data_IF_327976962368
#
_entry.id   IF_327976962368
#
_cell.length_a   1.000
_cell.length_b   1.000
_cell.length_c   1.000
_cell.angle_alpha   90.00
_cell.angle_beta   90.00
_cell.angle_gamma   90.00
#
_symmetry.space_group_name_H-M   'P 1'
#
loop_
_entity.id
_entity.type
_entity.pdbx_description
1 polymer ?
#
# COMPACT_ATOMS: atom_id res chain seq x y z
N UNK A 1 28.94 -22.45 -4.28
CA UNK A 1 27.45 -22.74 -5.05
C UNK A 1 26.50 -22.29 -4.02
N UNK A 2 26.40 -21.05 -2.54
CA UNK A 2 26.36 -20.78 -1.90
C UNK A 2 25.28 -19.44 -1.74
N UNK A 3 25.88 -18.51 -2.86
CA UNK A 3 25.23 -17.11 -3.10
C UNK A 3 23.62 -16.99 -3.57
N UNK A 4 23.32 -17.75 -4.26
CA UNK A 4 22.50 -17.58 -4.89
C UNK A 4 20.84 -18.17 -3.89
N UNK A 5 20.88 -19.37 -3.18
CA UNK A 5 19.60 -19.73 -1.91
C UNK A 5 20.24 -18.81 -1.02
N UNK A 6 21.03 -17.94 -0.45
CA UNK A 6 20.72 -16.44 0.63
C UNK A 6 19.55 -15.77 -0.35
N UNK A 7 20.05 -15.37 -1.55
CA UNK A 7 19.98 -14.15 -2.52
C UNK A 7 17.57 -14.38 -2.32
N UNK A 8 17.37 -15.79 -2.55
CA UNK A 8 15.74 -16.15 -2.89
C UNK A 8 15.08 -15.39 -1.98
N UNK A 9 15.84 -15.95 -0.99
CA UNK A 9 15.33 -15.93 0.86
C UNK A 9 14.83 -14.74 1.56
N UNK A 10 15.89 -13.74 0.37
CA UNK A 10 15.73 -12.12 1.31
C UNK A 10 14.47 -11.25 0.20
N UNK A 11 14.65 -12.13 -1.25
CA UNK A 11 13.63 -11.57 -2.06
C UNK A 11 12.35 -11.68 -1.84
N UNK A 12 12.33 -13.44 -1.37
CA UNK A 12 11.31 -13.95 -0.95
C UNK A 12 10.10 -13.06 0.57
N UNK A 13 10.77 -13.09 1.18
CA UNK A 13 10.98 -11.98 2.56
C UNK A 13 10.26 -10.33 1.90
N UNK A 14 11.01 -9.89 1.13
CA UNK A 14 10.78 -8.11 0.90
C UNK A 14 9.27 -8.62 0.60
N UNK A 15 8.85 -9.47 -1.10
CA UNK A 15 8.20 -9.52 -1.63
C UNK A 15 6.63 -9.89 -0.77
N UNK A 16 7.00 -11.00 0.24
CA UNK A 16 5.63 -10.87 1.36
C UNK A 16 5.34 -10.06 1.90
N UNK A 17 6.17 -8.76 2.28
CA UNK A 17 5.69 -7.95 3.27
C UNK A 17 5.14 -7.09 2.24
N UNK A 18 5.69 -6.82 1.04
CA UNK A 18 4.85 -5.87 0.51
C UNK A 18 3.97 -6.33 -0.18
N UNK A 19 3.37 -7.75 -0.49
CA UNK A 19 2.08 -8.27 -0.55
C UNK A 19 1.37 -8.06 0.79
N UNK A 20 1.79 -7.75 1.97
CA UNK A 20 1.17 -8.02 3.03
C UNK A 20 0.51 -6.09 2.78
N UNK A 21 1.49 -5.49 2.33
CA UNK A 21 0.81 -3.84 2.48
C UNK A 21 -0.42 -3.77 0.98
N UNK A 22 -0.12 -4.39 0.25
CA UNK A 22 -1.00 -4.65 -0.54
C UNK A 22 -2.40 -4.90 0.03
N UNK A 23 -2.45 -6.03 0.29
CA UNK A 23 -3.71 -7.09 1.14
C UNK A 23 -4.74 -5.24 1.55
N UNK A 24 -3.47 -4.99 3.16
CA UNK A 24 -3.91 -3.97 3.47
C UNK A 24 -5.03 -3.04 3.01
N UNK A 25 -3.94 -2.38 2.05
CA UNK A 25 -4.39 -1.26 0.59
C UNK A 25 -5.75 -1.71 -0.08
N UNK A 26 -5.55 -2.63 -0.50
CA UNK A 26 -6.91 -3.49 -1.02
C UNK A 26 -8.23 -3.15 -0.16
N UNK A 27 -7.83 -3.82 0.77
CA UNK A 27 -8.88 -3.72 1.88
C UNK A 27 -9.83 -2.83 2.30
N UNK A 28 -8.96 -1.68 2.05
CA UNK A 28 -9.76 -0.39 2.79
C UNK A 28 -9.43 0.43 1.74
N UNK A 29 -8.31 1.46 1.21
CA UNK A 29 -8.58 2.76 0.54
C UNK A 29 -9.33 1.81 -0.98
N UNK A 30 -8.53 1.19 -1.68
CA UNK A 30 -9.44 0.78 -3.09
C UNK A 30 -10.89 0.47 -3.14
N UNK A 31 -11.44 -0.45 -1.71
CA UNK A 31 -12.71 -1.02 -1.97
C UNK A 31 -13.62 0.27 -1.22
N UNK A 32 -12.82 1.13 -0.39
CA UNK A 32 -13.52 2.54 0.36
C UNK A 32 -13.86 3.23 -0.74
N UNK A 33 -12.90 3.20 -1.63
CA UNK A 33 -12.38 4.26 -2.97
C UNK A 33 -13.96 3.80 -3.60
N UNK A 34 -13.86 2.45 -3.92
CA UNK A 34 -15.32 1.85 -5.22
C UNK A 34 -16.48 2.22 -4.23
N UNK A 35 -16.99 1.85 -2.90
CA UNK A 35 -17.94 2.26 -2.28
C UNK A 35 -18.29 3.83 -2.02
N UNK A 36 -17.36 4.28 -2.13
CA UNK A 36 -17.57 5.73 -2.10
C UNK A 36 -17.97 6.31 -3.65
N UNK A 37 -16.87 5.75 -4.34
CA UNK A 37 -17.36 6.41 -5.82
C UNK A 37 -18.96 6.24 -6.62
N UNK A 38 -19.65 4.26 -5.78
CA UNK A 38 -21.09 4.54 -6.28
C UNK A 38 -21.66 4.89 -5.55
N UNK A 39 -21.76 5.45 -4.11
CA UNK A 39 -22.67 6.23 -3.06
C UNK A 39 -22.62 7.75 -4.16
N UNK A 40 -21.25 7.83 -4.82
CA UNK A 40 -21.29 9.25 -5.37
C UNK A 40 -22.07 9.03 -6.78
N UNK A 41 -22.45 8.21 -7.70
CA UNK A 41 -22.98 7.91 -8.64
C UNK A 41 -24.66 7.75 -8.25
N UNK A 42 -25.00 7.58 -7.14
CA UNK A 42 -26.02 7.06 -6.62
C UNK A 42 -26.95 7.78 -5.73
N UNK A 43 -26.30 8.83 -5.55
CA UNK A 43 -26.51 9.64 -3.97
C UNK A 43 -27.19 9.10 -3.05
N UNK A 44 -26.28 8.08 -2.55
CA UNK A 44 -26.43 6.81 -1.34
C UNK A 44 -25.42 7.92 -0.25
N UNK A 45 -25.60 8.87 0.45
CA UNK A 45 -24.83 9.75 1.64
C UNK A 45 -24.22 8.30 2.59
N UNK A 46 -25.09 7.41 2.91
CA UNK A 46 -24.26 6.39 3.85
C UNK A 46 -23.21 5.75 3.00
N UNK A 47 -23.26 5.19 1.72
CA UNK A 47 -22.36 4.86 1.44
C UNK A 47 -20.90 5.42 0.89
N UNK A 48 -21.21 6.80 0.56
CA UNK A 48 -19.75 7.44 0.63
C UNK A 48 -19.58 7.80 1.98
N UNK A 49 -20.22 7.75 3.24
CA UNK A 49 -19.72 7.90 4.38
C UNK A 49 -19.00 6.20 4.89
N UNK A 50 -19.53 5.14 4.30
CA UNK A 50 -18.67 4.06 4.69
C UNK A 50 -17.23 3.57 3.71
N UNK A 51 -17.26 4.37 2.96
CA UNK A 51 -16.28 4.12 1.39
C UNK A 51 -15.10 5.33 2.23
N UNK A 52 -15.74 6.69 2.82
CA UNK A 52 -14.90 7.32 3.94
C UNK A 52 -14.16 6.76 4.72
N UNK A 53 -14.96 6.35 5.58
CA UNK A 53 -14.40 5.43 6.34
C UNK A 53 -12.99 4.67 6.33
N UNK A 54 -13.73 3.37 5.34
CA UNK A 54 -12.48 2.45 5.01
C UNK A 54 -11.32 3.13 4.32
N UNK A 55 -11.07 4.29 3.78
CA UNK A 55 -9.97 5.17 3.27
C UNK A 55 -9.40 5.90 4.59
N UNK A 56 -10.03 6.22 5.38
CA UNK A 56 -9.40 6.18 6.46
C UNK A 56 -8.72 5.37 7.60
N UNK A 57 -9.25 4.11 7.89
CA UNK A 57 -8.28 2.89 8.11
C UNK A 57 -7.48 2.79 7.37
N UNK A 58 -6.67 2.79 6.14
CA UNK A 58 -5.85 2.47 5.27
C UNK A 58 -5.03 2.11 5.98
N UNK A 59 -3.99 3.31 7.09
CA UNK A 59 -2.94 3.11 7.85
C UNK A 59 -3.22 1.55 9.00
N UNK A 60 -3.92 1.53 9.54
CA UNK A 60 -4.50 0.46 10.43
C UNK A 60 -4.44 -0.99 9.79
N UNK A 61 -5.14 -1.04 8.50
CA UNK A 61 -5.11 -2.20 7.74
C UNK A 61 -3.87 -2.31 7.21
N UNK A 62 -3.40 -1.81 6.86
CA UNK A 62 -1.96 -2.19 6.40
C UNK A 62 -1.09 -2.55 7.29
N UNK A 63 -1.13 -2.10 8.54
CA UNK A 63 -0.79 -2.03 9.84
C UNK A 63 -0.54 -3.62 10.36
N UNK A 64 -2.05 -4.13 10.21
CA UNK A 64 -2.30 -5.62 10.36
C UNK A 64 -1.95 -6.47 9.70
N UNK A 65 -2.14 -6.33 8.02
CA UNK A 65 -1.65 -7.33 6.89
C UNK A 65 -0.56 -7.54 6.83
N UNK A 66 0.07 -6.31 7.51
CA UNK A 66 1.72 -6.64 7.32
C UNK A 66 2.01 -7.39 8.39
N UNK A 67 1.52 -7.36 9.56
CA UNK A 67 2.26 -7.71 10.83
C UNK A 67 1.54 -9.26 10.35
N UNK A 68 0.85 -9.38 9.60
CA UNK A 68 -0.35 -11.22 9.39
C UNK A 68 0.58 -11.62 8.42
N UNK A 69 1.42 -10.85 6.92
CA UNK A 69 2.06 -11.31 6.40
C UNK A 69 3.80 -11.71 7.01
N UNK A 70 3.82 -11.37 7.76
CA UNK A 70 5.41 -11.38 8.18
C UNK A 70 5.53 -12.69 9.42
N UNK A 71 4.05 -13.19 9.62
CA UNK A 71 4.21 -14.41 10.69
C UNK A 71 3.84 -13.63 12.27
N UNK A 72 3.65 -12.44 12.46
CA UNK A 72 3.42 -11.60 13.54
C UNK A 72 2.25 -12.82 14.82
N UNK A 73 2.75 -12.86 16.23
CA UNK A 73 1.85 -13.25 17.17
C UNK A 73 0.35 -12.45 16.97
N UNK A 74 -0.93 -12.92 17.27
CA UNK A 74 -1.98 -12.65 17.43
C UNK A 74 -2.10 -11.06 17.65
N UNK A 75 -1.12 -11.04 18.68
CA UNK A 75 -1.75 -9.69 19.73
C UNK A 75 -0.40 -8.78 19.21
N UNK A 76 0.57 -9.15 18.57
CA UNK A 76 1.18 -8.18 17.44
C UNK A 76 0.51 -7.92 16.46
N UNK A 77 -0.50 -7.94 15.85
CA UNK A 77 -1.37 -8.51 14.55
C UNK A 77 -1.99 -7.03 15.04
N UNK A 78 -2.62 -7.23 16.42
CA UNK A 78 -3.93 -5.86 16.62
C UNK A 78 -3.05 -4.79 17.21
N UNK A 79 -1.95 -5.22 18.25
CA UNK A 79 -0.94 -3.78 18.00
C UNK A 79 -0.60 -2.72 16.74
N UNK A 80 -0.20 -4.03 15.91
CA UNK A 80 0.38 -3.08 14.50
C UNK A 80 -0.82 -2.63 13.97
N UNK A 81 -1.82 -2.90 13.98
CA UNK A 81 -3.46 -1.47 13.75
C UNK A 81 -2.87 0.15 13.98
N UNK A 82 -2.73 0.06 15.29
CA UNK A 82 -2.80 0.87 16.12
C UNK A 82 -0.96 1.90 15.60
N UNK A 83 0.05 1.19 15.32
CA UNK A 83 1.32 1.22 14.79
C UNK A 83 0.78 1.89 13.58
N UNK A 84 0.02 1.28 12.56
CA UNK A 84 0.12 1.26 10.86
C UNK A 84 -0.60 3.38 10.87
N UNK A 85 -1.98 2.97 11.95
CA UNK A 85 -2.17 4.51 11.94
C UNK A 85 -1.41 5.73 12.06
N UNK A 86 -0.45 5.52 13.31
CA UNK A 86 0.68 6.60 13.70
C UNK A 86 1.88 6.65 12.17
N UNK A 87 2.05 5.89 11.83
CA UNK A 87 3.01 5.53 10.64
C UNK A 87 2.42 5.99 9.21
N UNK A 88 1.12 5.87 8.98
CA UNK A 88 0.38 6.68 8.16
C UNK A 88 0.03 8.22 8.38
N UNK A 89 0.46 8.74 9.77
CA UNK A 89 0.00 9.86 9.97
C UNK A 89 -1.94 10.42 9.89
N UNK A 90 -2.59 9.05 9.82
CA UNK A 90 -4.08 9.24 10.09
C UNK A 90 -4.16 10.03 10.69
N UNK A 91 -3.81 9.48 12.16
CA UNK A 91 -4.15 10.92 13.40
C UNK A 91 -3.49 12.13 13.97
N UNK A 92 -3.52 12.79 13.44
CA UNK A 92 -2.34 13.87 13.77
C UNK A 92 -2.67 14.76 15.05
N UNK A 93 -2.30 15.39 15.63
CA UNK A 93 -2.93 16.83 16.74
C UNK A 93 -1.92 18.05 16.15
N UNK A 94 -2.65 18.91 16.15
CA UNK A 94 -2.73 19.99 15.56
C UNK A 94 -3.36 20.90 16.66
N UNK A 95 -2.65 22.23 17.19
CA UNK A 95 -2.99 23.17 18.24
C UNK A 95 -4.28 22.21 19.02
N UNK A 96 -3.89 21.04 19.77
CA UNK A 96 -4.70 20.33 20.93
C UNK A 96 -5.60 19.62 20.39
N UNK A 97 -5.99 19.82 19.32
CA UNK A 97 -7.05 18.87 18.34
C UNK A 97 -6.86 17.80 16.94
N UNK A 98 -7.44 16.35 17.35
CA UNK A 98 -7.07 15.19 16.59
C UNK A 98 -7.14 15.52 15.05
N UNK A 99 -6.88 15.69 14.08
CA UNK A 99 -7.64 15.84 12.63
C UNK A 99 -7.20 14.39 12.15
N UNK A 100 -8.48 14.18 11.55
CA UNK A 100 -8.21 12.54 10.70
C UNK A 100 -7.95 12.73 9.26
N UNK A 101 -7.19 12.10 8.67
CA UNK A 101 -6.43 12.36 7.28
C UNK A 101 -6.27 11.10 6.83
N UNK A 102 -6.90 10.75 5.33
CA UNK A 102 -6.03 10.17 4.95
C UNK A 102 -4.65 9.74 4.93
N UNK A 103 -4.04 8.49 5.10
CA UNK A 103 -2.36 8.73 5.75
C UNK A 103 -1.78 8.31 4.63
N UNK A 104 -0.13 8.36 4.43
CA UNK A 104 0.71 7.72 3.54
C UNK A 104 0.64 6.26 3.80
N UNK A 105 0.69 5.37 2.61
CA UNK A 105 0.72 4.09 2.92
C UNK A 105 2.11 3.65 3.02
N UNK A 106 2.90 4.45 2.27
CA UNK A 106 4.38 3.78 2.82
C UNK A 106 5.00 3.74 4.13
N UNK A 107 5.08 4.69 4.71
CA UNK A 107 4.86 5.47 6.28
C UNK A 107 4.73 4.63 7.15
N UNK A 108 2.58 4.11 7.03
CA UNK A 108 2.23 2.72 7.59
C UNK A 108 2.98 1.24 7.38
N UNK A 109 3.85 1.28 6.15
CA UNK A 109 3.91 0.33 5.87
C UNK A 109 5.54 -0.50 6.83
N UNK A 110 6.17 0.92 6.89
CA UNK A 110 7.66 0.70 7.34
C UNK A 110 7.66 0.83 9.19
N UNK A 111 6.82 1.60 9.35
CA UNK A 111 6.41 1.58 10.59
C UNK A 111 5.97 0.19 11.47
N UNK A 112 4.90 -0.25 10.43
CA UNK A 112 4.27 -1.42 10.84
C UNK A 112 4.92 -2.45 10.65
N UNK A 113 5.78 -2.26 9.25
CA UNK A 113 6.94 -3.57 9.90
C UNK A 113 7.98 -3.80 10.72
N UNK A 114 8.64 -2.91 11.39
CA UNK A 114 8.90 -2.53 12.53
C UNK A 114 8.61 -2.66 13.68
N UNK A 115 7.34 -2.68 13.85
CA UNK A 115 6.62 -3.23 14.52
C UNK A 115 6.28 -4.76 15.07
N UNK A 116 6.26 -5.04 13.79
CA UNK A 116 6.20 -6.64 13.24
C UNK A 116 6.93 -7.86 14.35
N UNK A 117 8.18 -7.09 13.48
CA UNK A 117 9.60 -7.67 13.68
C UNK A 117 9.87 -7.31 15.39
N UNK A 118 9.46 -6.53 16.16
CA UNK A 118 9.76 -6.50 17.43
C UNK A 118 8.67 -7.35 18.07
N UNK A 119 7.40 -7.76 17.86
CA UNK A 119 6.00 -8.52 17.91
C UNK A 119 6.83 -10.13 17.95
N UNK A 120 7.55 -10.27 17.21
CA UNK A 120 8.43 -11.52 16.35
C UNK A 120 9.28 -12.00 17.80
N UNK A 121 10.08 -10.73 17.88
CA UNK A 121 11.51 -11.19 18.84
C UNK A 121 10.63 -11.51 20.03
N UNK A 122 9.96 -10.71 20.48
CA UNK A 122 9.17 -10.87 21.67
C UNK A 122 8.44 -12.05 22.19
N UNK A 123 7.95 -12.88 21.37
CA UNK A 123 6.95 -13.42 21.54
C UNK A 123 7.84 -15.27 21.80
N UNK A 124 8.67 -15.36 22.22
CA UNK A 124 9.83 -16.43 22.29
C UNK A 124 10.64 -16.32 24.00
N UNK A 125 10.81 -14.33 24.28
CA UNK A 125 11.22 -13.85 25.39
C UNK A 125 10.61 -13.17 26.09
N UNK A 126 8.98 -13.22 26.13
CA UNK A 126 8.09 -12.38 26.85
C UNK A 126 7.80 -13.66 28.47
N UNK A 127 7.77 -12.93 29.85
CA UNK A 127 7.24 -13.76 30.75
C UNK A 127 5.56 -13.69 30.67
N UNK A 128 4.94 -12.27 30.47
CA UNK A 128 3.69 -11.69 30.62
C UNK A 128 3.59 -11.65 29.01
N UNK A 129 3.29 -11.77 28.04
CA UNK A 129 3.42 -11.35 26.57
C UNK A 129 2.19 -10.65 26.28
N UNK A 130 1.04 -10.79 27.17
CA UNK A 130 -0.22 -10.10 26.81
C UNK A 130 -0.10 -8.51 27.18
N UNK A 131 0.50 -8.08 28.25
CA UNK A 131 1.27 -6.15 28.27
C UNK A 131 2.53 -5.70 27.30
N UNK A 132 3.26 -6.95 27.23
CA UNK A 132 4.58 -6.33 26.87
C UNK A 132 5.03 -6.48 25.64
N UNK A 133 3.74 -7.73 24.89
CA UNK A 133 3.98 -7.39 23.51
C UNK A 133 3.14 -5.67 22.26
N UNK A 134 2.12 -5.81 23.12
CA UNK A 134 1.59 -4.72 22.32
C UNK A 134 2.14 -3.01 22.75
N UNK A 135 2.60 -3.06 24.23
CA UNK A 135 3.51 -1.96 24.56
C UNK A 135 4.63 -1.64 23.88
N UNK A 136 5.45 -2.67 23.77
CA UNK A 136 6.64 -2.26 22.85
C UNK A 136 6.66 -2.76 21.43
N UNK A 137 5.11 -3.01 21.00
CA UNK A 137 4.78 -3.12 18.92
C UNK A 137 4.50 -1.14 19.30
N UNK A 138 3.53 -1.05 20.18
CA UNK A 138 3.40 0.39 20.19
C UNK A 138 4.32 1.57 20.35
N UNK A 139 5.33 1.28 21.42
CA UNK A 139 6.25 2.32 21.50
C UNK A 139 7.56 2.54 20.04
N UNK A 140 8.06 1.23 19.62
CA UNK A 140 9.03 1.24 18.85
C UNK A 140 8.26 1.24 17.51
N UNK A 141 7.08 0.65 17.03
CA UNK A 141 6.43 1.16 15.86
C UNK A 141 5.75 2.64 15.84
N UNK A 142 5.58 2.97 17.11
CA UNK A 142 4.86 4.68 16.78
C UNK A 142 6.08 5.64 16.94
N UNK A 143 7.30 5.30 17.84
CA UNK A 143 8.51 6.03 17.39
C UNK A 143 8.98 5.89 16.08
N UNK A 144 8.89 4.95 15.14
CA UNK A 144 9.36 5.09 14.30
C UNK A 144 8.53 5.68 12.77
N UNK A 145 6.70 5.49 13.46
CA UNK A 145 6.32 6.05 12.53
C UNK A 145 6.11 7.96 12.83
N UNK A 146 6.52 8.22 14.42
CA UNK A 146 6.73 9.51 14.31
C UNK A 146 7.52 10.31 13.86
N UNK A 147 8.72 9.45 14.08
CA UNK A 147 10.12 10.27 13.73
C UNK A 147 10.34 10.23 11.95
N UNK A 148 9.76 8.99 11.35
CA UNK A 148 10.34 8.49 9.99
C UNK A 148 9.22 9.06 8.67
N UNK A 149 7.74 8.97 9.84
CA UNK A 149 6.73 8.42 8.24
C UNK A 149 6.57 10.30 7.45
N UNK A 150 6.66 11.29 8.36
CA UNK A 150 6.82 12.78 7.85
C UNK A 150 8.06 12.80 6.73
N UNK A 151 8.68 12.22 7.09
CA UNK A 151 10.26 12.88 6.12
C UNK A 151 9.88 11.95 4.73
N UNK A 152 9.25 10.46 5.20
CA UNK A 152 8.68 9.88 3.80
C UNK A 152 8.16 10.46 3.26
N UNK A 153 6.62 11.12 4.14
CA UNK A 153 5.66 11.90 3.37
C UNK A 153 6.08 12.72 2.75
N UNK A 154 6.59 13.95 3.26
CA UNK A 154 7.66 15.04 2.49
C UNK A 154 7.89 15.10 1.41
N UNK A 155 8.84 13.53 1.09
CA UNK A 155 9.52 13.12 -0.16
C UNK A 155 8.74 12.39 -1.08
N UNK A 156 7.72 11.77 -0.48
CA UNK A 156 7.02 11.35 -1.78
C UNK A 156 5.74 12.44 -2.09
N UNK A 157 5.27 13.48 -1.21
CA UNK A 157 5.38 14.58 -1.98
C UNK A 157 5.67 15.16 -2.68
N UNK A 158 6.84 15.58 -2.43
CA UNK A 158 8.04 16.57 -3.56
C UNK A 158 8.00 15.85 -4.53
N UNK A 159 8.09 14.50 -4.90
CA UNK A 159 8.27 13.72 -6.02
C UNK A 159 6.77 13.85 -6.78
N UNK A 160 5.79 13.55 -6.00
CA UNK A 160 4.25 13.54 -6.56
C UNK A 160 4.14 15.28 -7.03
N UNK A 161 4.31 16.49 -6.63
CA UNK A 161 4.12 17.23 -6.98
C UNK A 161 4.61 17.41 -8.35
N UNK A 162 6.46 17.28 -8.21
CA UNK A 162 7.12 17.15 -9.51
C UNK A 162 6.59 16.48 -10.56
N UNK A 163 5.82 15.46 -10.52
CA UNK A 163 5.33 14.81 -11.51
C UNK A 163 4.21 15.43 -12.36
N UNK A 164 3.07 15.86 -11.17
CA UNK A 164 1.85 16.05 -11.45
C UNK A 164 2.63 17.74 -12.17
N UNK A 165 3.14 18.65 -11.95
CA UNK A 165 3.42 19.79 -12.77
C UNK A 165 4.01 19.65 -13.60
N UNK A 166 5.18 18.78 -14.11
CA UNK A 166 5.73 18.14 -14.85
C UNK A 166 4.89 17.87 -16.02
N UNK A 167 3.49 17.04 -15.79
CA UNK A 167 2.60 16.58 -16.54
C UNK A 167 1.22 17.86 -16.99
N UNK A 168 1.66 18.83 -15.96
CA UNK A 168 1.00 19.72 -16.75
C UNK A 168 1.56 20.87 -17.65
N UNK A 169 3.06 20.70 -17.69
CA UNK A 169 3.85 21.94 -18.19
C UNK A 169 4.19 20.96 -20.03
N UNK A 170 4.17 20.05 -20.01
CA UNK A 170 4.20 19.07 -21.29
C UNK A 170 3.39 18.09 -20.87
N UNK A 171 1.79 17.92 -21.24
CA UNK A 171 1.42 16.99 -20.87
C UNK A 171 1.18 15.40 -21.97
N UNK A 172 1.68 15.89 -23.66
CA UNK A 172 2.15 14.53 -24.02
C UNK A 172 3.11 13.79 -23.82
N UNK A 173 4.21 14.23 -23.60
CA UNK A 173 5.69 13.44 -23.52
C UNK A 173 5.86 13.24 -22.30
N UNK A 174 5.23 13.67 -21.29
CA UNK A 174 5.18 13.14 -19.74
C UNK A 174 4.30 12.56 -19.60
N UNK A 175 2.85 12.62 -19.62
CA UNK A 175 1.57 11.65 -19.86
C UNK A 175 2.39 10.26 -20.43
N UNK A 176 3.03 9.92 -21.78
CA UNK A 176 3.67 9.03 -21.87
C UNK A 176 4.51 8.21 -21.06
N UNK A 177 5.26 8.98 -20.65
CA UNK A 177 6.72 8.91 -19.79
C UNK A 177 5.91 8.37 -18.56
N UNK A 178 5.07 8.63 -17.63
CA UNK A 178 4.11 8.39 -16.50
C UNK A 178 3.85 6.98 -17.15
N UNK A 179 2.44 7.17 -17.64
CA UNK A 179 2.35 5.71 -18.12
C UNK A 179 2.90 4.52 -18.44
N UNK A 180 4.04 4.60 -19.25
CA UNK A 180 5.00 3.63 -19.36
C UNK A 180 5.64 3.19 -17.99
N UNK A 181 5.76 3.86 -17.54
CA UNK A 181 6.73 4.07 -16.05
C UNK A 181 5.73 3.38 -14.99
N UNK A 182 4.24 3.68 -14.95
CA UNK A 182 3.40 2.96 -14.27
C UNK A 182 2.66 1.74 -14.37
N UNK A 183 2.86 1.31 -15.52
CA UNK A 183 2.51 0.11 -16.36
C UNK A 183 3.73 -0.78 -15.99
N UNK A 184 5.28 -0.24 -16.19
CA UNK A 184 6.28 -0.96 -15.61
C UNK A 184 6.17 -1.03 -14.07
N UNK A 185 5.65 -0.59 -12.97
CA UNK A 185 5.66 -0.91 -12.08
C UNK A 185 4.56 -1.54 -11.56
N UNK A 186 3.49 -1.64 -12.21
CA UNK A 186 2.61 -2.74 -12.40
C UNK A 186 2.74 -4.25 -12.33
N UNK A 187 3.95 -4.28 -12.90
CA UNK A 187 4.76 -6.05 -12.81
C UNK A 187 5.52 -6.14 -11.81
N UNK A 188 6.01 -5.26 -10.99
CA UNK A 188 6.68 -5.21 -10.01
C UNK A 188 5.95 -5.67 -8.84
N UNK A 189 6.65 -6.91 -8.29
CA UNK A 189 5.67 -7.32 -6.86
C UNK A 189 5.65 -5.49 -5.67
N UNK A 190 5.30 -4.77 -6.26
CA UNK A 190 5.00 -3.50 -5.35
C UNK A 190 3.36 -3.10 -5.97
N UNK A 191 2.43 -2.94 -4.83
CA UNK A 191 1.68 -2.01 -5.51
C UNK A 191 1.52 -0.62 -6.07
N UNK A 192 1.40 -0.86 -7.29
CA UNK A 192 0.94 0.33 -8.60
C UNK A 192 -0.20 1.42 -7.82
N UNK A 193 -1.00 0.59 -7.02
CA UNK A 193 -1.78 1.91 -6.50
C UNK A 193 -1.25 2.54 -5.32
N UNK A 194 -0.31 2.00 -4.23
CA UNK A 194 0.47 2.38 -3.37
C UNK A 194 0.90 3.38 -3.74
N UNK A 195 1.46 3.09 -4.92
CA UNK A 195 2.80 4.45 -5.47
C UNK A 195 2.34 5.20 -5.95
N UNK A 196 1.40 4.94 -6.20
CA UNK A 196 -0.10 6.03 -7.25
C UNK A 196 -0.53 7.22 -6.03
N UNK A 197 -0.86 6.90 -5.07
CA UNK A 197 -1.32 7.13 -3.74
C UNK A 197 -0.27 8.09 -2.83
N UNK A 198 0.74 7.15 -2.52
CA UNK A 198 1.82 8.10 -1.91
C UNK A 198 2.49 9.17 -2.95
N UNK A 199 2.24 8.61 -3.98
CA UNK A 199 2.95 10.11 -4.70
C UNK A 199 2.01 11.25 -5.00
N UNK A 200 0.79 10.90 -4.53
CA UNK A 200 -0.71 11.89 -4.68
C UNK A 200 -0.54 12.28 -5.81
N UNK A 201 -0.69 11.35 -7.24
CA UNK A 201 -0.78 11.58 -8.34
C UNK A 201 -2.47 11.88 -8.73
N UNK A 202 -2.84 13.07 -9.25
CA UNK A 202 -3.60 13.58 -9.40
C UNK A 202 -4.25 14.64 -11.09
N UNK A 203 -5.44 14.81 -11.44
CA UNK A 203 -5.97 15.20 -12.82
C UNK A 203 -4.83 14.10 -13.87
N UNK A 204 -3.84 15.25 -14.83
CA UNK A 204 -3.40 14.52 -16.34
C UNK A 204 -2.09 13.09 -15.50
N UNK A 205 -1.21 13.52 -14.82
CA UNK A 205 -0.95 12.72 -14.20
C UNK A 205 -1.58 11.32 -13.52
N UNK A 206 -2.56 10.96 -12.56
CA UNK A 206 -3.07 9.98 -12.57
C UNK A 206 -4.45 9.44 -13.95
N UNK A 207 -4.54 10.15 -14.54
CA UNK A 207 -4.87 9.78 -15.73
C UNK A 207 -4.38 9.24 -16.91
N UNK A 208 -3.28 9.68 -16.63
CA UNK A 208 -1.65 8.76 -17.49
C UNK A 208 -1.40 7.58 -17.12
N UNK A 209 -1.45 7.47 -15.90
CA UNK A 209 -0.99 6.48 -14.51
C UNK A 209 -2.24 5.28 -15.09
N UNK A 210 -3.11 5.57 -15.24
CA UNK A 210 -4.53 4.85 -15.08
C UNK A 210 -4.56 4.24 -16.56
N UNK A 211 -4.44 5.04 -17.55
CA UNK A 211 -4.10 4.35 -18.89
C UNK A 211 -2.95 3.41 -19.00
N UNK A 212 -1.72 3.52 -18.37
CA UNK A 212 -0.38 2.86 -18.50
C UNK A 212 -1.06 1.40 -18.08
N UNK A 213 -1.70 1.52 -16.78
CA UNK A 213 -2.05 0.31 -15.77
C UNK A 213 -2.67 -0.15 -16.70
N UNK A 214 -3.68 0.02 -17.37
CA UNK A 214 -4.71 -0.76 -18.04
C UNK A 214 -4.46 -1.11 -19.36
N UNK A 215 -3.41 0.04 -20.49
CA UNK A 215 -2.84 -1.11 -21.48
C UNK A 215 -2.05 -2.21 -21.24
N UNK A 216 -1.24 -1.75 -20.16
CA UNK A 216 -0.28 -2.97 -20.02
C UNK A 216 -0.74 -4.29 -19.79
N UNK A 217 -2.46 -3.62 -18.41
CA UNK A 217 -2.82 -5.54 -18.42
C UNK A 217 -4.06 -6.14 -19.50
N UNK A 218 -4.41 -5.10 -20.71
CA UNK A 218 -5.05 -5.64 -21.55
C UNK A 218 -3.86 -6.27 -22.38
N UNK A 219 -3.10 -5.93 -22.62
CA UNK A 219 -1.37 -6.27 -23.39
C UNK A 219 -1.35 -7.81 -23.21
N UNK A 220 -1.18 -7.76 -21.47
CA UNK A 220 -0.99 -9.17 -20.44
C UNK A 220 -1.87 -10.00 -20.95
N UNK A 221 -3.10 -9.79 -20.62
CA UNK A 221 -4.25 -10.49 -20.61
C UNK A 221 -4.24 -11.13 -22.33
N UNK A 222 -4.20 -10.17 -23.10
CA UNK A 222 -4.32 -10.87 -24.73
C UNK A 222 -3.03 -11.86 -25.00
N UNK A 223 -1.58 -11.23 -24.76
CA UNK A 223 -0.87 -12.12 -24.61
C UNK A 223 -0.74 -13.61 -24.20
N UNK A 224 -1.36 -13.47 -22.65
CA UNK A 224 -1.83 -14.73 -22.37
C UNK A 224 -2.86 -15.35 -23.09
N UNK A 225 -3.75 -15.06 -23.80
CA UNK A 225 -4.79 -15.84 -23.96
C UNK A 225 -4.17 -17.15 -25.19
N UNK A 226 -3.20 -17.06 -25.88
CA UNK A 226 -2.37 -17.94 -26.64
C UNK A 226 -2.39 -18.98 -25.61
N UNK A 227 -1.79 -18.82 -24.89
CA UNK A 227 -1.03 -20.30 -23.76
C UNK A 227 -2.19 -20.54 -22.90
N UNK A 228 -2.63 -19.84 -22.04
CA UNK A 228 -3.61 -20.05 -20.76
C UNK A 228 -5.47 -19.79 -21.15
N UNK A 229 -5.90 -19.65 -22.06
CA UNK A 229 -7.22 -19.45 -23.23
C UNK A 229 -7.65 -18.40 -22.38
N UNK A 230 -9.02 -18.31 -22.31
CA UNK A 230 -10.23 -17.80 -21.58
C UNK A 230 -9.79 -17.29 -20.04
N UNK A 231 -9.31 -18.53 -19.39
CA UNK A 231 -8.87 -18.48 -18.23
C UNK A 231 -7.94 -17.53 -17.76
N UNK A 232 -6.88 -17.72 -18.70
CA UNK A 232 -5.77 -16.69 -18.58
C UNK A 232 -6.05 -15.13 -18.86
N UNK A 233 -6.71 -14.85 -19.73
CA UNK A 233 -7.45 -13.49 -20.23
C UNK A 233 -8.17 -12.95 -19.28
N UNK A 234 -9.17 -13.80 -18.58
CA UNK A 234 -9.96 -13.45 -17.27
C UNK A 234 -9.25 -12.74 -16.07
N UNK A 235 -8.07 -14.32 -15.54
CA UNK A 235 -7.69 -14.06 -14.44
C UNK A 235 -6.26 -12.74 -14.49
N UNK A 236 -5.99 -12.59 -15.60
CA UNK A 236 -4.86 -11.43 -16.01
C UNK A 236 -5.13 -10.35 -16.14
N UNK A 237 -6.38 -10.07 -17.21
CA UNK A 237 -7.41 -8.71 -17.32
C UNK A 237 -8.15 -8.40 -16.13
N UNK A 238 -8.56 -8.74 -15.30
CA UNK A 238 -9.75 -8.38 -14.21
C UNK A 238 -8.86 -8.76 -12.95
N UNK A 239 -7.75 -9.77 -12.64
CA UNK A 239 -6.99 -10.12 -12.00
C UNK A 239 -6.18 -9.21 -11.43
N UNK A 240 -4.53 -9.89 -11.75
CA UNK A 240 -3.37 -9.19 -11.23
C UNK A 240 -2.46 -9.55 -12.05
N UNK A 241 -1.99 -8.62 -13.21
CA UNK A 241 -0.66 -9.35 -14.12
C UNK A 241 0.93 -9.65 -13.05
N UNK A 242 0.69 -9.60 -12.04
CA UNK A 242 1.81 -10.13 -11.17
C UNK A 242 1.64 -12.04 -11.14
N UNK A 243 0.58 -12.29 -11.74
CA UNK A 243 0.48 -13.92 -12.17
C UNK A 243 1.36 -14.04 -13.16
N UNK A 244 2.10 -13.25 -14.44
CA UNK A 244 2.73 -13.27 -15.04
C UNK A 244 3.75 -13.68 -14.75
N UNK A 245 4.23 -13.19 -13.82
CA UNK A 245 5.80 -13.23 -13.29
C UNK A 245 5.95 -13.76 -12.41
N UNK A 246 5.33 -14.35 -11.30
CA UNK A 246 5.48 -15.48 -10.12
C UNK A 246 5.07 -16.65 -11.36
N UNK A 247 6.09 -17.04 -12.16
CA UNK A 247 6.32 -18.64 -12.25
C UNK A 247 8.03 -18.15 -12.57
#
# INVERSE_FOLDING_TARGET
MNKTKTKRKSTDYIVKVLNGMALGLFSSLLIGLIIKQIGTVFNLELLIQFGGFAQLLMGPAIGAAVAYSVGAPPLGIFASIIVGALGAGTFRLVDGQTIVAIGEPVGAFIAALIGAEVSKFLKDRSKVPIITIPLLVILSGGLVGHYIAPYIAAFMTLVGNFINSATELHPIPMGAIVSTVMGMILTLPISSAAVSVSLGLSGIAAGAATVGCSTQMIGFAITSFKENGFSGLLSIGVGTSMLQISN
#
